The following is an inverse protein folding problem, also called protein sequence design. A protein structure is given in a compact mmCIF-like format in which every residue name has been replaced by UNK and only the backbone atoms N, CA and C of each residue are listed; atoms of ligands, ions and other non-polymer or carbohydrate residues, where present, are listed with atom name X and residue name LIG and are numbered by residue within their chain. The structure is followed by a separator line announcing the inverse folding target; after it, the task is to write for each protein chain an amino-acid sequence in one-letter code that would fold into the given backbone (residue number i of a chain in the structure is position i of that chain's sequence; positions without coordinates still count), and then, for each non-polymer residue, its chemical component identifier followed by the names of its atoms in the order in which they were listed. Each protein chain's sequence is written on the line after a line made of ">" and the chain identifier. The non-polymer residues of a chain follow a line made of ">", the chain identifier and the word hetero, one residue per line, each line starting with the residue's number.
data_IF_499548328143
#
_entry.id   IF_499548328143
#
_cell.length_a   1.000
_cell.length_b   1.000
_cell.length_c   1.000
_cell.angle_alpha   90.00
_cell.angle_beta   90.00
_cell.angle_gamma   90.00
#
_symmetry.space_group_name_H-M   'P 1'
#
loop_
_entity.id
_entity.type
_entity.pdbx_description
1 polymer ?
#
# COMPACT_ATOMS: atom_id res chain seq x y z
N UNK A 1 18.51 -8.79 2.71
CA UNK A 1 17.26 -8.93 2.97
C UNK A 1 17.52 -6.83 2.75
N UNK A 2 15.79 -6.58 2.00
CA UNK A 2 15.64 -5.20 1.51
C UNK A 2 15.07 -4.61 2.56
N UNK A 3 15.99 -3.30 3.10
CA UNK A 3 15.71 -2.52 4.00
C UNK A 3 15.26 -1.61 2.99
N UNK A 4 14.16 -0.69 3.47
CA UNK A 4 12.99 0.18 3.33
C UNK A 4 13.24 1.33 4.06
N UNK A 5 13.20 2.67 3.45
CA UNK A 5 13.54 3.47 4.44
C UNK A 5 12.87 4.67 3.46
N UNK A 6 12.14 5.65 3.75
CA UNK A 6 11.31 6.52 3.42
C UNK A 6 12.88 7.49 3.07
N UNK A 7 13.07 8.19 1.38
CA UNK A 7 13.72 9.40 1.22
C UNK A 7 13.36 11.50 1.68
N UNK A 8 14.26 11.42 2.41
CA UNK A 8 14.59 12.73 3.07
C UNK A 8 15.33 13.74 2.17
N UNK A 9 14.67 14.82 2.48
CA UNK A 9 15.15 16.32 1.92
C UNK A 9 14.43 16.34 0.72
N UNK A 10 14.24 17.58 -0.58
CA UNK A 10 13.69 18.07 -1.38
C UNK A 10 13.89 17.30 -2.35
N UNK A 11 14.70 16.49 -2.97
CA UNK A 11 14.34 16.05 -4.55
C UNK A 11 13.38 14.07 -4.42
N UNK A 12 12.71 14.70 -5.27
CA UNK A 12 11.34 13.98 -5.66
C UNK A 12 12.02 12.48 -6.64
N UNK A 13 11.55 11.84 -6.80
CA UNK A 13 11.01 10.25 -7.53
C UNK A 13 9.86 10.09 -8.29
N UNK A 14 8.74 11.02 -7.82
CA UNK A 14 7.46 10.72 -8.28
C UNK A 14 7.47 12.18 -9.07
N UNK A 15 6.41 12.17 -9.57
CA UNK A 15 6.70 13.15 -10.94
C UNK A 15 5.55 14.19 -9.94
N UNK A 16 5.68 14.19 -8.85
CA UNK A 16 4.70 15.31 -8.23
C UNK A 16 4.91 14.88 -6.32
N UNK A 17 4.46 16.47 -5.76
CA UNK A 17 4.82 16.12 -4.00
C UNK A 17 3.53 15.15 -3.95
N UNK A 18 2.74 15.16 -4.16
CA UNK A 18 1.89 14.46 -3.55
C UNK A 18 2.03 12.59 -3.95
N UNK A 19 2.23 12.38 -5.39
CA UNK A 19 2.51 11.09 -5.10
C UNK A 19 3.86 10.70 -4.55
N UNK A 20 4.86 11.56 -4.09
CA UNK A 20 5.95 11.52 -3.54
C UNK A 20 5.58 11.34 -2.10
N UNK A 21 5.07 12.03 -1.61
CA UNK A 21 4.60 12.04 -0.19
C UNK A 21 3.74 10.43 0.12
N UNK A 22 3.10 9.87 -0.90
CA UNK A 22 2.35 8.94 -0.42
C UNK A 22 3.50 7.62 -0.75
N UNK A 23 4.36 8.12 -1.83
CA UNK A 23 5.90 6.64 -1.76
C UNK A 23 6.38 6.72 -0.45
N UNK A 24 6.62 7.98 -0.03
CA UNK A 24 7.36 7.98 1.32
C UNK A 24 6.89 7.61 2.37
N UNK A 25 5.16 7.74 2.81
CA UNK A 25 4.72 7.25 3.56
C UNK A 25 4.49 5.70 3.72
N UNK A 26 4.52 5.02 2.75
CA UNK A 26 4.96 3.96 2.44
C UNK A 26 5.57 3.24 2.75
N UNK A 27 7.17 3.30 2.75
CA UNK A 27 8.61 3.72 2.94
C UNK A 27 8.41 3.76 4.46
N UNK A 28 8.03 4.56 4.60
CA UNK A 28 8.06 4.67 6.50
C UNK A 28 7.43 4.02 7.39
N UNK A 29 6.55 3.53 6.46
CA UNK A 29 5.96 1.97 7.64
C UNK A 29 6.31 0.79 7.46
N UNK A 30 7.18 0.86 6.81
CA UNK A 30 8.13 -0.21 6.63
C UNK A 30 9.75 0.01 6.81
N UNK A 31 9.80 1.07 7.45
CA UNK A 31 11.28 1.60 7.94
C UNK A 31 11.65 0.69 9.15
N UNK A 32 12.99 -0.30 9.60
CA UNK A 32 13.07 -1.30 10.29
C UNK A 32 12.91 -0.22 11.86
N UNK A 33 12.99 1.15 11.97
CA UNK A 33 13.15 1.76 13.20
C UNK A 33 11.34 2.23 13.31
N UNK A 34 10.32 1.68 12.70
CA UNK A 34 9.35 2.03 12.75
C UNK A 34 8.54 0.56 13.00
N UNK A 35 8.23 0.13 11.77
CA UNK A 35 7.41 -1.39 11.70
C UNK A 35 7.85 -2.46 12.54
N UNK A 36 7.29 -3.37 12.85
CA UNK A 36 7.69 -4.53 13.86
C UNK A 36 8.49 -5.34 13.42
N UNK A 37 7.93 -5.99 12.21
CA UNK A 37 8.26 -7.00 10.92
C UNK A 37 8.03 -6.42 9.58
N UNK A 38 9.32 -5.72 9.06
CA UNK A 38 9.40 -5.15 7.71
C UNK A 38 9.45 -6.14 6.64
N UNK A 39 10.10 -7.33 7.20
CA UNK A 39 10.76 -8.28 6.44
C UNK A 39 9.28 -9.54 6.12
N UNK A 40 8.47 -9.46 7.02
CA UNK A 40 6.99 -9.90 6.27
C UNK A 40 6.31 -8.66 6.10
N UNK A 41 6.31 -7.57 5.98
CA UNK A 41 5.91 -6.14 5.76
C UNK A 41 4.95 -5.92 6.66
N UNK A 42 5.38 -6.08 7.62
CA UNK A 42 4.37 -6.08 8.61
C UNK A 42 4.76 -4.89 9.80
N UNK A 43 3.67 -3.99 9.70
CA UNK A 43 3.84 -2.51 10.41
C UNK A 43 3.68 -3.13 12.08
N UNK A 44 2.32 -3.10 12.06
CA UNK A 44 1.95 -3.28 13.98
C UNK A 44 0.65 -4.27 14.18
N UNK A 45 0.84 -5.06 15.26
CA UNK A 45 -0.74 -4.93 16.00
C UNK A 45 -1.25 -6.56 14.86
N UNK A 46 -0.12 -7.39 15.50
CA UNK A 46 0.06 -8.93 14.43
C UNK A 46 0.12 -9.13 13.37
N UNK A 47 -0.67 -9.53 12.29
CA UNK A 47 -0.57 -9.24 11.41
C UNK A 47 -0.73 -7.91 10.28
N UNK A 48 -0.69 -7.06 10.73
CA UNK A 48 -1.04 -5.76 10.41
C UNK A 48 0.16 -5.38 9.44
N UNK A 49 -0.01 -5.92 8.09
CA UNK A 49 0.66 -5.46 7.07
C UNK A 49 0.56 -3.69 6.40
N UNK A 50 1.47 -3.13 5.70
CA UNK A 50 1.69 -2.13 5.00
C UNK A 50 1.09 -2.37 3.48
N UNK A 51 1.21 -3.09 2.79
CA UNK A 51 0.91 -4.37 1.68
C UNK A 51 1.00 -5.82 1.43
N UNK A 52 0.09 -6.07 0.78
CA UNK A 52 -0.06 -7.50 0.63
C UNK A 52 1.33 -8.39 0.44
N UNK A 53 2.09 -8.42 -0.05
CA UNK A 53 3.24 -8.90 -0.36
C UNK A 53 4.06 -8.09 -1.19
N UNK A 54 5.94 -8.35 -1.44
CA UNK A 54 6.53 -7.52 -2.07
C UNK A 54 6.15 -7.57 -3.39
N UNK A 55 6.02 -8.49 -3.87
CA UNK A 55 4.71 -7.75 -5.59
C UNK A 55 4.14 -6.93 -5.83
N UNK A 56 3.65 -6.80 -4.64
CA UNK A 56 1.84 -5.83 -4.55
C UNK A 56 3.03 -4.45 -4.27
N UNK A 57 4.07 -4.84 -3.46
CA UNK A 57 4.48 -3.36 -3.02
C UNK A 57 5.28 -2.72 -4.23
N UNK A 58 6.14 -3.68 -5.32
CA UNK A 58 6.65 -3.05 -6.04
C UNK A 58 5.93 -2.60 -7.25
N UNK A 59 4.41 -3.30 -7.14
CA UNK A 59 3.67 -2.59 -8.65
C UNK A 59 3.48 -1.14 -7.93
N UNK A 60 2.68 -0.93 -6.56
CA UNK A 60 2.87 0.55 -5.70
C UNK A 60 3.68 1.46 -6.16
N UNK A 61 5.06 0.85 -5.64
CA UNK A 61 5.90 1.57 -5.69
C UNK A 61 6.25 2.40 -7.62
N UNK A 62 5.81 1.29 -8.73
CA UNK A 62 6.70 1.78 -10.01
C UNK A 62 5.30 2.71 -10.34
N UNK A 63 3.78 2.10 -10.04
CA UNK A 63 2.41 3.00 -10.40
C UNK A 63 2.80 4.82 -9.70
N UNK A 64 3.28 4.91 -8.65
CA UNK A 64 3.27 6.08 -8.01
C UNK A 64 4.81 6.96 -8.85
N UNK A 65 5.07 6.02 -8.98
CA UNK A 65 6.86 7.06 -9.73
C UNK A 65 6.06 7.20 -11.18
N UNK A 66 5.15 6.36 -11.78
CA UNK A 66 4.30 6.82 -12.84
C UNK A 66 3.33 7.69 -13.32
N UNK A 67 2.58 8.02 -11.72
CA UNK A 67 1.35 8.37 -11.85
C UNK A 67 1.10 10.13 -12.24
N UNK A 68 0.03 10.43 -12.83
CA UNK A 68 -0.15 11.74 -13.08
C UNK A 68 -0.99 12.52 -11.71
N UNK A 69 -0.77 14.13 -12.35
CA UNK A 69 -1.52 14.58 -11.39
C UNK A 69 -3.04 14.50 -11.42
N UNK A 70 -3.60 14.50 -12.83
CA UNK A 70 -4.75 14.27 -12.87
C UNK A 70 -4.66 12.37 -12.94
N UNK A 71 -4.68 11.71 -12.13
CA UNK A 71 -4.73 10.07 -12.03
C UNK A 71 -4.62 9.45 -10.58
N UNK A 72 -5.57 8.38 -10.66
CA UNK A 72 -6.26 8.23 -8.89
C UNK A 72 -5.69 6.07 -9.48
N UNK A 73 -4.86 6.44 -8.45
CA UNK A 73 -4.34 4.52 -8.23
C UNK A 73 -5.55 4.14 -7.33
N UNK A 74 -6.23 2.87 -7.46
CA UNK A 74 -6.71 2.47 -6.39
C UNK A 74 -6.03 1.21 -6.09
N UNK A 75 -6.20 0.73 -4.60
CA UNK A 75 -5.66 0.12 -4.00
C UNK A 75 -6.51 -0.96 -3.13
N UNK A 76 -6.76 -2.28 -3.78
CA UNK A 76 -7.72 -3.24 -2.91
C UNK A 76 -6.65 -3.97 -2.19
N UNK A 77 -6.77 -4.21 -0.65
CA UNK A 77 -6.24 -4.97 0.19
C UNK A 77 -4.80 -4.80 -0.29
N UNK A 78 -4.23 -4.05 0.02
CA UNK A 78 -2.77 -3.49 -0.38
C UNK A 78 -1.98 -4.15 -1.66
N UNK A 79 -3.32 -4.22 -2.58
CA UNK A 79 -2.66 -4.64 -4.15
C UNK A 79 -2.98 -2.94 -4.79
N UNK A 80 -2.34 -2.33 -5.93
CA UNK A 80 -2.54 -1.54 -6.97
C UNK A 80 -3.26 -1.68 -7.96
N UNK A 81 -4.38 -2.32 -8.45
CA UNK A 81 -5.43 -2.57 -9.12
C UNK A 81 -5.54 -2.62 -10.71
N UNK A 82 -5.81 -0.72 -10.38
CA UNK A 82 -6.20 0.32 -11.73
C UNK A 82 -5.48 1.24 -10.92
N UNK A 83 -5.62 2.37 -12.25
CA UNK A 83 -5.28 3.53 -12.25
C UNK A 83 -6.26 4.45 -13.41
N UNK A 84 -7.44 5.53 -12.64
CA UNK A 84 -8.19 6.43 -13.60
C UNK A 84 -7.50 7.24 -13.47
N UNK A 85 -7.93 8.07 -15.00
CA UNK A 85 -7.94 9.61 -15.32
C UNK A 85 -8.96 10.06 -14.22
N UNK A 86 -8.62 11.38 -13.49
CA UNK A 86 -9.52 11.80 -12.86
C UNK A 86 -9.53 13.33 -12.68
N UNK A 87 -8.90 14.55 -11.63
CA UNK A 87 -8.49 15.85 -11.92
C UNK A 87 -7.80 15.92 -11.07
N UNK A 88 -7.06 17.10 -10.96
CA UNK A 88 -5.69 17.75 -10.24
C UNK A 88 -6.44 17.74 -8.72
N UNK A 89 -7.65 18.27 -8.30
CA UNK A 89 -8.36 18.16 -6.89
C UNK A 89 -8.01 16.70 -6.32
N UNK A 90 -8.64 15.69 -6.81
CA UNK A 90 -8.42 14.25 -6.80
C UNK A 90 -7.62 13.60 -5.71
N UNK A 91 -8.18 12.87 -4.85
CA UNK A 91 -6.96 12.07 -4.43
C UNK A 91 -6.21 11.21 -5.28
N UNK A 92 -4.83 11.28 -5.11
CA UNK A 92 -4.17 10.67 -5.93
C UNK A 92 -4.22 8.93 -5.53
N UNK A 93 -4.73 8.34 -4.40
CA UNK A 93 -4.50 7.25 -4.27
C UNK A 93 -5.84 6.92 -3.26
N UNK A 94 -6.55 5.66 -3.87
CA UNK A 94 -8.01 5.78 -2.82
C UNK A 94 -7.43 4.22 -2.28
N UNK A 95 -7.92 3.88 -1.03
CA UNK A 95 -7.59 2.68 -0.76
C UNK A 95 -8.97 1.56 0.07
N UNK A 96 -9.10 0.61 -0.29
CA UNK A 96 -9.88 -0.29 0.11
C UNK A 96 -9.55 -1.81 1.30
N UNK A 97 -9.53 -1.97 2.26
CA UNK A 97 -8.53 -2.92 2.60
C UNK A 97 -9.05 -3.85 3.66
N UNK A 98 -9.23 -5.16 3.57
CA UNK A 98 -9.96 -5.64 4.85
C UNK A 98 -11.66 -5.70 4.40
N UNK A 99 -11.96 -5.02 3.38
CA UNK A 99 -13.53 -5.24 3.37
C UNK A 99 -14.35 -6.33 3.10
N UNK A 100 -15.18 -6.80 4.15
CA UNK A 100 -15.85 -8.23 3.60
C UNK A 100 -17.64 -7.92 3.55
N UNK A 101 -17.77 -8.50 3.26
CA UNK A 101 -19.69 -8.76 3.47
C UNK A 101 -19.76 -9.21 4.83
N UNK A 102 -21.06 -8.55 5.59
CA UNK A 102 -20.90 -8.83 7.06
C UNK A 102 -21.51 -10.42 7.23
N UNK A 103 -22.05 -10.68 6.36
CA UNK A 103 -22.14 -12.41 6.99
C UNK A 103 -20.91 -13.26 6.87
N UNK A 104 -19.73 -12.62 6.01
CA UNK A 104 -18.68 -13.21 6.28
C UNK A 104 -17.39 -12.79 6.89
N UNK A 105 -17.77 -11.48 7.30
CA UNK A 105 -16.72 -10.61 8.08
C UNK A 105 -16.38 -11.40 9.34
N UNK A 106 -15.76 -12.12 9.54
CA UNK A 106 -15.02 -13.44 10.54
C UNK A 106 -13.63 -13.82 10.08
N UNK A 107 -12.45 -14.02 11.49
CA UNK A 107 -11.25 -14.53 10.77
C UNK A 107 -11.17 -15.82 10.49
N UNK A 108 -12.02 -16.71 10.58
CA UNK A 108 -11.98 -18.11 9.75
C UNK A 108 -11.99 -17.56 7.95
N UNK A 109 -13.17 -17.28 7.35
CA UNK A 109 -13.34 -16.46 6.24
C UNK A 109 -12.26 -15.75 5.29
N UNK A 110 -11.58 -14.90 6.62
CA UNK A 110 -10.70 -13.71 6.26
C UNK A 110 -9.39 -14.53 6.14
N UNK A 111 -8.95 -15.86 6.99
CA UNK A 111 -7.60 -16.26 6.97
C UNK A 111 -7.71 -17.63 5.68
N UNK A 112 -9.03 -17.87 5.16
CA UNK A 112 -8.94 -18.42 3.94
C UNK A 112 -8.52 -18.01 2.68
N UNK A 113 -9.45 -16.36 3.03
CA UNK A 113 -8.55 -15.81 1.99
C UNK A 113 -7.73 -15.35 1.65
N UNK A 114 -7.12 -15.21 2.68
CA UNK A 114 -5.34 -14.91 2.77
C UNK A 114 -4.54 -15.58 2.55
N UNK A 115 -4.90 -16.67 2.74
CA UNK A 115 -4.07 -17.83 2.24
C UNK A 115 -4.26 -18.58 0.62
N UNK A 116 -5.41 -18.03 0.08
CA UNK A 116 -6.30 -17.85 -1.26
C UNK A 116 -5.16 -16.98 -2.27
N UNK A 117 -4.94 -15.88 -1.09
CA UNK A 117 -4.45 -13.95 -1.83
C UNK A 117 -4.94 -13.31 -2.29
N UNK A 118 -6.41 -13.22 -2.44
CA UNK A 118 -7.24 -11.96 -2.90
C UNK A 118 -7.26 -11.02 -1.21
N UNK A 119 -6.87 -11.57 0.03
CA UNK A 119 -7.23 -10.96 0.73
C UNK A 119 -6.14 -10.42 1.67
N UNK A 120 -5.52 -10.02 2.16
CA UNK A 120 -4.78 -9.60 3.39
C UNK A 120 -5.01 -8.24 4.63
N UNK A 121 -4.49 -8.63 5.62
CA UNK A 121 -4.85 -7.25 6.74
C UNK A 121 -3.58 -6.34 6.62
N UNK A 122 -4.38 -5.15 6.01
CA UNK A 122 -3.71 -4.18 5.86
C UNK A 122 -4.08 -3.09 6.53
N UNK A 123 -3.12 -2.73 7.31
CA UNK A 123 -3.24 -1.28 7.88
C UNK A 123 -2.53 -0.10 7.99
#
# INVERSE_FOLDING_TARGET
>A
MREIHAKKGLDIECKGWEQEAVLRMLYNNLDPEVAEHPEGLVVYGGIGKAVRNWKAFEAIENTLRDLEANETMLVQSGKSVAVFKTHEEAPRVLISNSVLVPEWANWDHFNELDKKGPLCMVR
#
